data_IF_556354931490
#
_entry.id   IF_556354931490
#
_cell.length_a   1.000
_cell.length_b   1.000
_cell.length_c   1.000
_cell.angle_alpha   90.00
_cell.angle_beta   90.00
_cell.angle_gamma   90.00
#
_symmetry.space_group_name_H-M   'P 1'
#
loop_
_entity.id
_entity.type
_entity.pdbx_description
1 polymer ?
#
# COMPACT_ATOMS: atom_id res chain seq x y z
N UNK A 1 -16.89 -29.57 24.35
CA UNK A 1 -16.17 -28.53 23.53
C UNK A 1 -14.80 -28.22 23.39
N UNK A 2 -13.88 -29.34 23.63
CA UNK A 2 -12.39 -28.91 23.44
C UNK A 2 -11.31 -29.67 22.59
N UNK A 3 -12.23 -30.77 21.64
CA UNK A 3 -11.69 -31.86 20.91
C UNK A 3 -11.08 -31.24 19.45
N UNK A 4 -12.11 -30.07 18.84
CA UNK A 4 -12.10 -29.59 17.41
C UNK A 4 -10.94 -28.33 17.17
N UNK A 5 -10.77 -27.92 18.57
CA UNK A 5 -9.76 -26.48 18.32
C UNK A 5 -8.01 -27.06 18.02
N UNK A 6 -8.16 -28.74 18.33
CA UNK A 6 -6.62 -29.30 17.78
C UNK A 6 -6.48 -29.28 16.58
N UNK A 7 -7.15 -29.83 15.97
CA UNK A 7 -7.11 -30.46 14.81
C UNK A 7 -7.00 -28.86 13.28
N UNK A 8 -7.87 -27.94 13.93
CA UNK A 8 -7.86 -26.74 12.91
C UNK A 8 -6.75 -25.73 13.17
N UNK A 9 -6.19 -25.48 14.35
CA UNK A 9 -5.00 -25.32 15.00
C UNK A 9 -3.50 -25.67 13.79
N UNK A 10 -3.17 -27.17 13.44
CA UNK A 10 -2.35 -27.36 12.91
C UNK A 10 -2.27 -26.92 11.28
N UNK A 11 -3.77 -26.68 10.81
CA UNK A 11 -4.04 -25.60 8.99
C UNK A 11 -3.37 -24.54 9.34
N UNK A 12 -2.97 -23.57 10.63
CA UNK A 12 -2.26 -22.04 10.36
C UNK A 12 -0.89 -22.21 9.96
N UNK A 13 -0.66 -21.48 9.26
CA UNK A 13 0.63 -20.64 9.37
C UNK A 13 1.04 -20.93 10.67
N UNK A 14 2.50 -21.48 11.44
CA UNK A 14 2.99 -21.06 12.81
C UNK A 14 3.58 -20.47 13.36
N UNK A 15 3.16 -18.64 12.33
CA UNK A 15 3.57 -17.71 12.91
C UNK A 15 1.92 -17.07 13.30
N UNK A 16 0.96 -17.52 12.64
CA UNK A 16 -0.62 -17.69 13.49
C UNK A 16 -0.87 -18.09 14.42
N UNK A 17 -0.36 -19.18 14.22
CA UNK A 17 -0.76 -20.09 15.64
C UNK A 17 0.08 -19.11 17.21
N UNK A 18 1.06 -19.06 16.74
CA UNK A 18 2.28 -18.15 17.78
C UNK A 18 1.00 -17.01 17.95
N UNK A 19 0.88 -15.92 17.46
CA UNK A 19 0.00 -15.37 17.28
C UNK A 19 -1.71 -15.16 18.70
N UNK A 20 -1.99 -16.69 17.85
CA UNK A 20 -3.40 -17.03 18.47
C UNK A 20 -3.03 -17.58 20.38
N UNK A 21 -2.04 -18.01 19.97
CA UNK A 21 -1.52 -18.76 21.66
C UNK A 21 -0.70 -17.67 23.11
N UNK A 22 -0.46 -16.74 22.19
CA UNK A 22 0.30 -15.77 22.99
C UNK A 22 0.06 -14.16 23.62
N UNK A 23 -1.50 -14.02 22.74
CA UNK A 23 -2.51 -12.82 22.15
C UNK A 23 -3.77 -13.05 22.57
N UNK A 24 -4.57 -13.51 23.93
CA UNK A 24 -5.24 -13.48 24.18
C UNK A 24 -6.01 -12.75 25.04
N UNK A 25 -6.61 -11.53 24.16
CA UNK A 25 -7.20 -10.69 24.12
C UNK A 25 -6.70 -9.16 23.62
N UNK A 26 -6.34 -8.96 22.37
CA UNK A 26 -7.53 -7.89 21.83
C UNK A 26 -7.73 -7.77 20.20
N UNK A 27 -7.80 -9.04 19.57
CA UNK A 27 -8.35 -8.79 18.23
C UNK A 27 -10.09 -9.25 18.50
N UNK A 28 -10.83 -8.35 17.58
CA UNK A 28 -12.15 -8.99 17.53
C UNK A 28 -12.16 -9.91 16.77
N UNK A 29 -13.11 -10.91 16.76
CA UNK A 29 -13.75 -12.06 16.09
C UNK A 29 -13.96 -11.64 14.73
N UNK A 30 -14.69 -10.96 14.76
CA UNK A 30 -14.45 -10.62 13.20
C UNK A 30 -13.09 -9.81 11.92
N UNK A 31 -12.39 -9.64 12.94
CA UNK A 31 -10.30 -9.35 12.55
C UNK A 31 -9.77 -10.50 12.13
N UNK A 32 -10.05 -11.46 12.85
CA UNK A 32 -9.51 -13.19 12.49
C UNK A 32 -10.21 -13.73 11.54
N UNK A 33 -11.47 -13.61 11.53
CA UNK A 33 -12.04 -13.97 10.43
C UNK A 33 -12.08 -13.20 8.89
N UNK A 34 -12.11 -12.19 9.15
CA UNK A 34 -11.50 -11.36 7.53
C UNK A 34 -9.88 -11.65 7.42
N UNK A 35 -9.04 -11.91 8.63
CA UNK A 35 -7.81 -11.99 7.68
C UNK A 35 -7.66 -13.17 7.49
N UNK A 36 -8.66 -14.59 8.43
CA UNK A 36 -8.38 -15.64 7.61
C UNK A 36 -8.93 -15.76 5.80
N UNK A 37 -10.38 -15.06 5.80
CA UNK A 37 -10.66 -14.85 4.52
C UNK A 37 -9.66 -14.19 3.48
N UNK A 38 -8.90 -13.84 4.00
CA UNK A 38 -8.02 -12.70 2.73
C UNK A 38 -6.01 -13.75 2.74
N UNK A 39 -6.24 -14.59 3.70
CA UNK A 39 -5.17 -15.24 3.73
C UNK A 39 -5.31 -16.73 2.54
N UNK A 40 -6.72 -17.16 2.80
CA UNK A 40 -7.69 -17.99 1.96
C UNK A 40 -7.23 -17.70 0.40
N UNK A 41 -7.45 -16.33 0.25
CA UNK A 41 -7.98 -15.96 -0.73
C UNK A 41 -6.29 -15.75 -1.68
N UNK A 42 -5.45 -15.63 -1.02
CA UNK A 42 -4.16 -15.71 -1.02
C UNK A 42 -3.58 -17.33 -1.99
N UNK A 43 -3.89 -18.06 -0.55
CA UNK A 43 -3.52 -19.67 -0.97
C UNK A 43 -4.58 -19.82 -1.95
N UNK A 44 -5.17 -19.68 -2.33
CA UNK A 44 -6.26 -20.25 -3.73
C UNK A 44 -5.34 -19.39 -5.10
N UNK A 45 -4.42 -18.02 -4.14
CA UNK A 45 -4.38 -17.36 -5.69
C UNK A 45 -5.43 -16.78 -6.96
N UNK A 46 -6.17 -16.30 -6.17
CA UNK A 46 -7.62 -16.12 -6.74
C UNK A 46 -8.62 -16.94 -7.72
N UNK A 47 -8.14 -18.31 -7.22
CA UNK A 47 -9.03 -19.20 -8.46
C UNK A 47 -9.87 -19.54 -7.40
N UNK A 48 -10.98 -18.61 -7.29
CA UNK A 48 -12.41 -19.23 -6.10
C UNK A 48 -13.25 -20.64 -6.84
N UNK A 49 -12.17 -21.49 -7.28
CA UNK A 49 -13.39 -22.72 -7.72
C UNK A 49 -12.24 -23.84 -7.36
N UNK A 50 -11.04 -23.50 -6.68
CA UNK A 50 -9.98 -24.40 -5.93
C UNK A 50 -9.02 -24.73 -6.53
N UNK A 51 -9.37 -24.65 -7.65
CA UNK A 51 -8.18 -25.40 -8.70
C UNK A 51 -6.98 -25.74 -9.06
N UNK A 52 -6.34 -25.37 -9.62
CA UNK A 52 -4.98 -25.52 -9.61
C UNK A 52 -4.28 -24.67 -10.30
N UNK A 53 -5.40 -23.75 -10.84
CA UNK A 53 -4.87 -22.41 -12.56
C UNK A 53 -4.68 -21.05 -11.65
N UNK A 54 -4.86 -20.80 -10.41
CA UNK A 54 -5.07 -19.94 -9.84
C UNK A 54 -3.21 -19.50 -9.94
N UNK A 55 -3.39 -17.61 -9.73
CA UNK A 55 -1.74 -17.23 -9.71
C UNK A 55 -1.06 -17.28 -8.49
N UNK A 56 0.27 -17.25 -9.00
CA UNK A 56 1.30 -17.38 -7.95
C UNK A 56 1.10 -16.78 -6.66
N UNK A 57 1.21 -16.71 -5.47
CA UNK A 57 1.31 -15.91 -4.38
C UNK A 57 1.99 -15.34 -4.21
N UNK A 58 3.21 -15.06 -4.98
CA UNK A 58 4.28 -13.74 -5.21
C UNK A 58 2.99 -12.75 -5.96
N UNK A 59 2.36 -12.97 -6.95
CA UNK A 59 1.51 -12.38 -8.08
C UNK A 59 0.31 -11.98 -6.97
N UNK A 60 -0.57 -13.33 -6.63
CA UNK A 60 -2.00 -12.67 -5.61
C UNK A 60 -1.48 -11.76 -4.11
N UNK A 61 0.00 -11.78 -4.04
CA UNK A 61 0.45 -11.37 -2.83
C UNK A 61 0.43 -9.70 -3.19
N UNK A 62 1.19 -9.21 -3.91
CA UNK A 62 1.18 -8.41 -4.94
C UNK A 62 0.04 -7.89 -5.47
N UNK A 63 -1.16 -8.58 -6.07
CA UNK A 63 -2.19 -7.81 -6.46
C UNK A 63 -3.29 -7.45 -5.01
N UNK A 64 -3.31 -8.05 -3.75
CA UNK A 64 -3.51 -8.07 -2.99
C UNK A 64 -3.01 -6.31 -1.75
N UNK A 65 -1.79 -6.41 -2.16
CA UNK A 65 -1.27 -5.04 -1.70
C UNK A 65 -1.39 -3.61 -2.93
N UNK A 66 -1.76 -3.84 -3.91
CA UNK A 66 -2.03 -2.77 -5.12
C UNK A 66 -3.45 -2.83 -4.71
N UNK A 67 -4.69 -3.70 -4.62
CA UNK A 67 -5.87 -3.33 -4.69
C UNK A 67 -6.25 -2.53 -2.82
N UNK A 68 -5.31 -2.72 -1.89
CA UNK A 68 -5.49 -2.31 -0.60
C UNK A 68 -5.04 -0.68 -0.64
N UNK A 69 -4.78 -0.53 -1.26
CA UNK A 69 -3.63 0.82 -1.74
C UNK A 69 -4.69 1.50 -2.31
N UNK A 70 -5.03 1.12 -3.18
CA UNK A 70 -6.50 1.58 -3.82
C UNK A 70 -7.83 1.92 -3.27
N UNK A 71 -8.13 0.92 -2.63
CA UNK A 71 -9.54 0.96 -1.58
C UNK A 71 -8.52 2.06 -0.56
N UNK A 72 -7.61 1.92 0.25
CA UNK A 72 -7.05 3.00 1.17
C UNK A 72 -7.08 4.33 0.53
N UNK A 73 -5.97 4.59 -0.39
CA UNK A 73 -5.79 5.63 -0.82
C UNK A 73 -6.93 6.72 -2.34
N UNK A 74 -7.35 5.47 -3.18
CA UNK A 74 -7.90 6.08 -4.52
C UNK A 74 -8.92 6.80 -4.15
N UNK A 75 -9.39 7.15 -3.55
CA UNK A 75 -10.37 8.27 -2.84
C UNK A 75 -9.73 9.28 -2.12
N UNK A 76 -8.50 9.62 -2.28
CA UNK A 76 -7.60 10.73 -1.76
C UNK A 76 -7.63 11.76 -2.63
N UNK A 77 -8.58 12.56 -2.79
CA UNK A 77 -8.53 13.51 -3.99
C UNK A 77 -8.21 15.06 -3.26
N UNK A 78 -8.61 14.97 -2.12
CA UNK A 78 -8.31 16.48 -1.33
C UNK A 78 -6.76 16.61 -0.43
N UNK A 79 -6.24 16.82 -0.26
CA UNK A 79 -5.25 17.61 0.89
C UNK A 79 -6.17 17.74 2.19
N UNK A 80 -6.04 16.18 2.91
CA UNK A 80 -6.71 16.70 4.37
C UNK A 80 -6.20 14.92 4.67
N UNK A 81 -5.95 14.72 6.07
CA UNK A 81 -5.99 13.56 6.88
C UNK A 81 -6.89 12.35 6.01
N UNK A 82 -6.14 11.33 6.27
CA UNK A 82 -7.02 10.17 6.20
C UNK A 82 -8.30 10.43 7.10
N UNK A 83 -9.28 9.63 6.95
CA UNK A 83 -10.21 9.03 8.42
C UNK A 83 -9.31 8.04 8.86
N UNK A 84 -9.80 7.92 10.15
CA UNK A 84 -8.82 6.83 11.37
C UNK A 84 -9.49 5.59 10.88
N UNK A 85 -10.59 5.15 9.95
CA UNK A 85 -11.14 3.84 9.61
C UNK A 85 -9.81 3.48 8.38
N UNK A 86 -9.73 4.51 7.62
CA UNK A 86 -9.04 4.62 6.61
C UNK A 86 -7.42 3.58 6.99
N UNK A 87 -6.96 4.97 8.14
CA UNK A 87 -5.64 4.61 8.73
C UNK A 87 -5.38 3.27 9.46
N UNK A 88 -6.64 3.14 10.46
CA UNK A 88 -6.41 1.53 11.03
C UNK A 88 -6.44 0.48 9.79
N UNK A 89 -7.31 0.64 8.57
CA UNK A 89 -7.45 -0.64 7.87
C UNK A 89 -6.27 -0.85 6.92
N UNK A 90 -5.20 0.29 6.52
CA UNK A 90 -4.24 0.33 6.11
C UNK A 90 -2.93 -0.69 6.91
N UNK A 91 -3.13 -0.09 8.36
CA UNK A 91 -2.14 -0.66 9.48
C UNK A 91 -2.06 -1.38 9.35
N UNK A 92 -3.53 -2.27 9.68
CA UNK A 92 -3.78 -3.96 9.98
C UNK A 92 -3.52 -4.67 9.30
N UNK A 93 -3.61 -4.50 7.79
CA UNK A 93 -3.93 -5.23 6.81
C UNK A 93 -2.74 -5.14 6.16
N UNK A 94 -1.72 -4.34 6.15
CA UNK A 94 -0.63 -4.15 6.17
C UNK A 94 0.63 -4.75 6.61
N UNK A 95 0.32 -4.88 8.33
CA UNK A 95 0.71 -5.79 9.08
C UNK A 95 0.55 -6.97 8.98
N UNK A 96 -0.81 -7.69 8.31
CA UNK A 96 -0.61 -9.08 8.25
C UNK A 96 -0.27 -9.56 7.03
N UNK A 97 0.25 -8.42 6.29
CA UNK A 97 1.17 -9.16 5.24
C UNK A 97 2.46 -8.92 5.76
N UNK A 98 3.37 -8.53 5.87
CA UNK A 98 4.66 -7.84 6.03
C UNK A 98 4.89 -9.46 7.76
N UNK A 99 4.04 -9.84 7.89
CA UNK A 99 4.32 -11.11 9.49
C UNK A 99 4.92 -10.72 10.35
N UNK A 100 5.09 -10.81 11.63
CA UNK A 100 5.00 -9.89 13.04
C UNK A 100 6.44 -10.24 12.62
N UNK A 101 6.94 -9.15 13.24
CA UNK A 101 7.88 -8.63 14.49
C UNK A 101 8.67 -9.83 14.79
N UNK A 102 9.39 -10.52 13.99
CA UNK A 102 10.57 -12.06 15.20
C UNK A 102 10.21 -11.69 16.12
N UNK A 103 9.36 -12.54 17.01
CA UNK A 103 9.66 -13.20 18.50
C UNK A 103 10.14 -14.51 18.56
N UNK A 104 11.68 -14.47 18.97
CA UNK A 104 12.53 -15.54 19.63
C UNK A 104 11.68 -16.96 19.80
N UNK A 105 11.91 -17.68 19.11
CA UNK A 105 12.20 -19.39 19.55
C UNK A 105 13.30 -19.98 19.40
N UNK A 106 14.20 -20.25 19.99
CA UNK A 106 15.69 -20.66 20.20
C UNK A 106 15.62 -21.89 19.53
N UNK A 107 15.96 -22.29 18.32
CA UNK A 107 16.09 -23.11 17.38
C UNK A 107 16.73 -23.39 16.32
N UNK A 108 17.86 -22.42 15.80
CA UNK A 108 17.99 -21.93 14.27
C UNK A 108 17.27 -20.27 13.80
N UNK A 109 18.04 -19.28 14.11
CA UNK A 109 17.57 -18.17 13.92
C UNK A 109 17.20 -18.09 12.34
N UNK A 110 16.03 -17.94 12.12
CA UNK A 110 15.96 -17.36 10.82
C UNK A 110 15.68 -16.21 10.33
N UNK A 111 17.18 -16.01 9.86
CA UNK A 111 17.93 -14.56 9.03
C UNK A 111 16.64 -14.44 7.44
N UNK A 112 16.01 -13.64 7.95
CA UNK A 112 15.55 -13.06 6.86
C UNK A 112 16.16 -12.02 5.32
N UNK A 113 16.05 -12.97 4.34
CA UNK A 113 16.36 -12.58 3.09
C UNK A 113 16.69 -11.03 3.00
N UNK A 114 18.39 -11.22 2.81
CA UNK A 114 19.00 -9.55 2.77
C UNK A 114 18.34 -8.39 2.18
N UNK A 115 17.55 -8.68 1.18
CA UNK A 115 16.90 -7.60 0.70
C UNK A 115 15.99 -6.71 1.21
N UNK A 116 14.74 -7.85 1.25
CA UNK A 116 13.85 -7.71 2.43
C UNK A 116 14.21 -7.26 4.05
N UNK A 117 15.60 -7.73 4.47
CA UNK A 117 15.85 -7.02 5.99
C UNK A 117 16.22 -5.38 5.99
N UNK A 118 16.88 -5.15 4.97
CA UNK A 118 17.18 -3.58 4.48
C UNK A 118 15.93 -2.71 3.65
N UNK A 119 14.94 -3.28 2.54
CA UNK A 119 14.34 -2.90 1.84
C UNK A 119 13.11 -2.48 2.88
N UNK A 120 12.37 -3.46 3.75
CA UNK A 120 10.98 -3.58 4.51
C UNK A 120 11.05 -2.38 5.44
N UNK A 121 12.32 -2.24 6.02
CA UNK A 121 11.71 -1.12 7.88
C UNK A 121 12.24 0.50 6.71
N UNK A 122 12.98 0.21 5.24
CA UNK A 122 12.96 1.63 4.67
C UNK A 122 11.77 2.24 4.01
N UNK A 123 10.72 0.97 3.40
CA UNK A 123 9.73 1.13 2.87
C UNK A 123 8.63 1.41 4.11
N UNK A 124 8.44 1.16 5.40
CA UNK A 124 7.72 1.34 6.65
C UNK A 124 8.12 3.09 6.78
N UNK A 125 9.41 3.16 7.35
CA UNK A 125 9.63 4.43 7.38
C UNK A 125 8.81 5.42 6.35
N UNK A 126 9.00 5.05 4.48
CA UNK A 126 8.41 5.73 3.97
C UNK A 126 7.06 5.89 3.95
N UNK A 127 6.61 4.89 4.32
CA UNK A 127 4.81 5.18 4.65
C UNK A 127 4.34 5.81 6.07
N UNK A 128 4.99 5.66 7.06
CA UNK A 128 4.48 7.01 7.88
C UNK A 128 5.12 8.05 7.97
N UNK A 129 6.02 8.48 6.84
CA UNK A 129 6.04 10.00 6.39
C UNK A 129 5.46 10.70 5.81
N UNK A 130 4.72 9.60 4.91
CA UNK A 130 3.07 9.80 4.13
C UNK A 130 2.30 10.13 4.81
N UNK A 131 1.91 9.27 5.67
CA UNK A 131 0.74 9.83 6.33
C UNK A 131 0.86 10.20 7.69
N UNK A 132 2.13 11.08 7.71
CA UNK A 132 2.24 11.95 9.09
C UNK A 132 2.03 13.20 7.93
N UNK A 133 2.46 13.09 7.01
CA UNK A 133 2.59 14.25 6.16
C UNK A 133 0.77 14.91 5.52
N UNK A 134 -0.07 13.78 5.81
CA UNK A 134 -1.17 13.76 5.21
C UNK A 134 -2.10 14.19 6.71
N UNK A 135 -1.23 13.58 7.75
CA UNK A 135 -1.94 13.86 9.22
C UNK A 135 -1.37 15.82 9.50
N UNK A 136 -0.91 16.24 9.03
CA UNK A 136 0.16 17.91 8.86
C UNK A 136 -1.13 18.89 8.22
N UNK A 137 -2.04 18.25 7.17
CA UNK A 137 -3.00 19.01 6.78
C UNK A 137 -4.55 19.12 7.34
N UNK A 138 -4.49 19.21 8.36
CA UNK A 138 -5.85 19.15 9.47
C UNK A 138 -6.48 20.73 9.09
N UNK A 139 -5.54 21.57 9.31
CA UNK A 139 -6.03 23.46 9.39
C UNK A 139 -5.28 23.54 8.07
N UNK A 140 -5.62 24.24 6.90
CA UNK A 140 -5.66 24.77 5.79
C UNK A 140 -6.45 25.92 5.39
N UNK A 141 -5.41 27.31 4.82
CA UNK A 141 -6.00 28.33 4.24
C UNK A 141 -6.73 27.91 2.92
N UNK A 142 -6.88 27.01 2.22
CA UNK A 142 -7.16 26.03 1.43
C UNK A 142 -8.50 25.36 1.39
N UNK A 143 -9.46 25.26 0.36
CA UNK A 143 -10.40 24.40 0.16
C UNK A 143 -10.76 23.66 -0.94
N UNK A 144 -11.61 23.03 -0.98
CA UNK A 144 -11.60 22.42 -2.11
C UNK A 144 -13.59 22.54 -2.47
N UNK A 145 -13.76 22.60 -3.97
CA UNK A 145 -15.02 22.92 -4.26
C UNK A 145 -15.77 21.25 -4.81
N UNK A 146 -17.05 21.16 -4.07
CA UNK A 146 -17.76 19.62 -4.65
C UNK A 146 -18.35 20.03 -5.40
N UNK A 147 -17.91 19.61 -6.43
CA UNK A 147 -18.39 19.42 -8.49
C UNK A 147 -17.40 19.33 -9.24
N UNK A 148 -17.03 18.62 -9.94
CA UNK A 148 -16.16 18.51 -11.28
C UNK A 148 -16.97 19.46 -11.73
N UNK A 149 -16.60 20.56 -12.68
CA UNK A 149 -16.72 21.10 -13.34
C UNK A 149 -17.86 20.57 -13.93
N UNK A 150 -19.12 20.43 -13.80
CA UNK A 150 -20.21 20.17 -14.75
C UNK A 150 -21.01 21.71 -14.72
N UNK A 151 -20.78 22.44 -13.46
CA UNK A 151 -22.05 23.70 -13.19
C UNK A 151 -21.18 24.91 -13.67
N UNK A 152 -19.93 24.83 -13.70
CA UNK A 152 -19.33 26.25 -14.16
C UNK A 152 -18.65 26.98 -15.73
N UNK A 153 -19.41 26.62 -16.25
CA UNK A 153 -19.27 26.84 -18.11
C UNK A 153 -19.33 28.07 -18.35
N UNK A 154 -18.73 29.53 -17.47
CA UNK A 154 -18.28 30.22 -17.85
C UNK A 154 -16.76 31.14 -17.46
N UNK A 155 -16.26 30.58 -16.64
CA UNK A 155 -14.65 30.80 -16.16
C UNK A 155 -13.52 30.65 -16.18
N UNK A 156 -13.55 30.04 -17.40
CA UNK A 156 -12.33 28.98 -17.92
C UNK A 156 -10.93 29.98 -17.42
N UNK A 157 -10.42 29.95 -16.31
CA UNK A 157 -8.94 30.56 -16.33
C UNK A 157 -7.82 29.89 -16.63
N UNK A 158 -6.71 30.13 -17.24
CA UNK A 158 -5.75 29.41 -17.89
C UNK A 158 -5.28 28.78 -16.96
N UNK A 159 -5.25 27.40 -16.98
CA UNK A 159 -4.97 26.70 -15.60
C UNK A 159 -5.53 25.75 -14.90
N UNK A 160 -6.30 25.07 -16.06
CA UNK A 160 -7.82 24.01 -15.27
C UNK A 160 -6.99 22.51 -15.79
N UNK A 161 -6.63 21.57 -14.45
CA UNK A 161 -6.29 20.56 -14.64
C UNK A 161 -6.37 19.28 -15.89
N UNK A 162 -5.95 18.67 -16.16
CA UNK A 162 -6.01 17.42 -16.78
C UNK A 162 -7.31 16.27 -16.74
N UNK A 163 -7.22 16.86 -15.04
CA UNK A 163 -8.49 15.31 -14.69
C UNK A 163 -9.41 16.56 -14.15
N UNK A 164 -10.74 16.24 -14.88
CA UNK A 164 -12.12 16.66 -15.00
C UNK A 164 -12.94 16.05 -13.55
N UNK A 165 -12.25 15.07 -13.10
CA UNK A 165 -13.19 14.41 -12.16
C UNK A 165 -12.42 14.67 -10.81
N UNK A 166 -11.84 15.79 -10.50
CA UNK A 166 -10.94 15.98 -9.07
C UNK A 166 -11.68 17.43 -8.66
N UNK A 167 -11.91 17.19 -7.60
CA UNK A 167 -12.09 18.60 -7.05
C UNK A 167 -11.23 19.43 -7.52
N UNK A 168 -11.63 21.15 -7.33
CA UNK A 168 -10.73 21.71 -8.05
C UNK A 168 -10.23 22.37 -6.25
N UNK A 169 -9.38 22.86 -5.98
CA UNK A 169 -8.50 23.42 -5.10
C UNK A 169 -9.23 24.98 -4.97
N UNK A 170 -9.45 25.56 -3.83
CA UNK A 170 -10.00 27.10 -3.72
C UNK A 170 -8.94 27.50 -2.45
N UNK A 171 -8.48 29.37 -3.13
CA UNK A 171 -7.52 30.10 -2.17
C UNK A 171 -7.60 31.29 -1.95
N UNK A 172 -8.05 31.71 -1.03
CA UNK A 172 -8.72 33.42 -0.61
C UNK A 172 -8.13 34.77 -1.50
N UNK A 173 -9.01 34.91 -1.70
CA UNK A 173 -8.46 36.13 -2.91
C UNK A 173 -7.60 36.93 -2.54
N UNK A 174 -7.25 37.11 -1.13
CA UNK A 174 -6.06 37.78 -1.14
C UNK A 174 -4.81 36.81 -1.11
N UNK A 175 -5.08 35.31 -1.40
CA UNK A 175 -3.73 34.52 -1.63
C UNK A 175 -4.28 33.89 0.24
N UNK A 176 -2.44 32.64 -0.51
CA UNK A 176 -2.51 31.88 1.03
C UNK A 176 -1.46 32.87 1.76
N UNK A 177 -1.20 32.66 3.06
CA UNK A 177 -0.35 33.78 4.04
C UNK A 177 1.41 32.86 3.34
N UNK A 178 2.16 33.36 3.47
CA UNK A 178 3.54 33.20 3.41
C UNK A 178 3.96 31.96 4.47
N UNK A 179 3.47 31.79 5.11
CA UNK A 179 3.14 30.76 6.18
C UNK A 179 2.79 29.54 6.08
N UNK A 180 1.91 29.55 5.35
CA UNK A 180 0.98 28.29 4.78
C UNK A 180 1.54 27.63 2.98
N UNK A 181 1.94 28.86 2.43
CA UNK A 181 3.18 28.34 1.50
C UNK A 181 3.92 27.87 1.72
N UNK A 182 5.09 28.36 3.13
CA UNK A 182 6.04 27.72 2.98
C UNK A 182 5.88 26.04 3.91
N UNK A 183 4.96 26.15 4.67
CA UNK A 183 4.23 24.70 5.17
C UNK A 183 4.08 24.15 4.00
N UNK A 184 3.38 23.84 2.77
CA UNK A 184 2.71 23.55 1.83
C UNK A 184 4.33 22.93 0.65
N UNK A 185 5.52 24.12 0.42
CA UNK A 185 6.06 23.46 -0.06
C UNK A 185 7.43 22.44 0.40
N UNK A 186 7.53 23.00 1.60
CA UNK A 186 8.45 21.58 2.76
C UNK A 186 7.47 20.55 2.93
N UNK A 187 6.20 20.24 2.63
CA UNK A 187 5.60 18.89 2.71
C UNK A 187 5.95 18.23 1.42
N UNK A 188 5.70 19.06 0.16
CA UNK A 188 5.88 19.33 -0.73
C UNK A 188 7.22 18.61 -1.46
N UNK A 189 8.01 18.71 -0.65
CA UNK A 189 9.40 18.39 -0.42
C UNK A 189 9.81 16.99 -0.46
N UNK A 190 9.32 17.17 1.36
CA UNK A 190 9.07 15.36 2.15
C UNK A 190 9.07 15.14 1.17
N UNK A 191 7.27 14.83 0.66
CA UNK A 191 6.58 13.86 -0.64
C UNK A 191 7.51 13.32 -1.94
N UNK A 192 7.62 14.39 -2.10
CA UNK A 192 8.69 14.05 -3.32
C UNK A 192 9.90 13.21 -3.09
N UNK A 193 10.69 13.35 -2.07
CA UNK A 193 11.87 12.54 -1.59
C UNK A 193 11.46 11.17 -1.09
N UNK A 194 10.40 11.07 -0.29
CA UNK A 194 10.12 9.80 -0.56
C UNK A 194 9.39 9.21 -1.57
N UNK A 195 8.85 9.65 -2.92
CA UNK A 195 8.80 8.88 -3.84
C UNK A 195 10.14 8.71 -4.52
N UNK A 196 11.24 9.62 -4.72
CA UNK A 196 12.32 9.14 -4.95
C UNK A 196 12.67 7.91 -4.50
N UNK A 197 12.90 7.93 -3.20
CA UNK A 197 13.51 6.65 -2.33
C UNK A 197 13.03 5.33 -2.65
N UNK A 198 11.20 5.69 -2.63
CA UNK A 198 10.67 4.72 -3.00
C UNK A 198 10.93 3.87 -4.79
N UNK A 199 10.85 4.63 -5.18
CA UNK A 199 10.81 4.99 -6.61
C UNK A 199 12.59 3.95 -7.06
N UNK A 200 13.30 4.01 -6.04
CA UNK A 200 14.51 3.63 -6.40
C UNK A 200 14.77 2.17 -5.82
N UNK A 201 13.86 2.34 -4.65
CA UNK A 201 13.78 0.70 -3.83
C UNK A 201 12.98 -0.27 -5.05
N UNK A 202 11.78 0.18 -6.03
CA UNK A 202 11.55 -0.70 -6.56
C UNK A 202 12.28 -0.58 -7.80
N UNK A 203 13.07 0.29 -8.40
CA UNK A 203 14.25 -0.10 -9.68
C UNK A 203 15.13 -1.24 -9.16
N UNK A 204 15.65 -0.89 -7.87
CA UNK A 204 16.86 -2.00 -7.73
C UNK A 204 15.99 -3.48 -7.44
N UNK A 205 14.94 -3.67 -6.93
CA UNK A 205 14.48 -5.21 -6.95
C UNK A 205 13.89 -5.22 -8.10
N UNK A 206 13.06 -4.52 -8.97
CA UNK A 206 13.17 -4.86 -10.84
C UNK A 206 14.30 -5.43 -11.34
N UNK A 207 15.29 -5.10 -10.72
CA UNK A 207 16.93 -5.10 -11.40
C UNK A 207 17.27 -6.78 -10.62
N UNK A 208 16.73 -7.32 -10.16
CA UNK A 208 16.96 -8.30 -9.31
C UNK A 208 16.31 -9.50 -9.68
N UNK A 209 15.21 -9.21 -10.36
CA UNK A 209 14.20 -10.20 -10.72
C UNK A 209 14.51 -10.78 -11.95
N UNK A 210 14.42 -12.02 -11.82
CA UNK A 210 14.54 -13.18 -13.25
C UNK A 210 13.91 -12.69 -14.54
N UNK A 211 14.94 -12.41 -15.83
CA UNK A 211 13.68 -12.62 -16.49
C UNK A 211 13.00 -13.74 -17.16
N UNK A 212 11.75 -13.24 -17.02
CA UNK A 212 10.77 -14.72 -17.79
C UNK A 212 10.75 -14.90 -18.93
N UNK A 213 10.92 -16.35 -19.00
CA UNK A 213 11.00 -16.71 -19.92
C UNK A 213 10.31 -16.52 -21.28
N UNK A 214 9.08 -15.86 -21.41
CA UNK A 214 8.25 -15.69 -22.29
C UNK A 214 8.61 -14.32 -22.98
N UNK A 215 9.44 -13.71 -22.09
CA UNK A 215 10.07 -12.34 -22.55
C UNK A 215 11.11 -12.57 -23.31
N UNK A 216 12.14 -13.14 -22.50
CA UNK A 216 13.47 -13.88 -23.47
C UNK A 216 12.92 -14.65 -24.53
N UNK A 217 12.26 -15.48 -24.73
CA UNK A 217 11.54 -16.43 -25.97
C UNK A 217 11.23 -15.57 -26.99
N UNK A 218 10.18 -14.56 -26.85
CA UNK A 218 9.91 -13.17 -27.26
C UNK A 218 10.82 -12.47 -27.75
N UNK A 219 11.85 -12.54 -27.20
CA UNK A 219 13.28 -11.27 -28.13
C UNK A 219 13.59 -11.95 -29.09
N UNK A 220 13.84 -11.04 -30.72
CA UNK A 220 14.13 -11.49 -31.61
C UNK A 220 15.31 -11.73 -32.11
N UNK A 221 15.97 -12.81 -32.48
CA UNK A 221 16.88 -13.35 -32.69
C UNK A 221 18.25 -12.26 -32.74
N UNK A 222 18.03 -11.10 -33.64
CA UNK A 222 18.69 -10.49 -34.16
C UNK A 222 18.50 -8.86 -33.42
N UNK A 223 19.33 -8.35 -32.98
CA UNK A 223 19.81 -7.17 -32.10
C UNK A 223 19.85 -5.76 -33.17
N UNK A 224 19.36 -5.95 -34.18
CA UNK A 224 19.45 -4.37 -35.25
C UNK A 224 18.27 -4.05 -35.23
N UNK A 225 16.96 -4.47 -33.89
CA UNK A 225 15.54 -3.93 -34.15
C UNK A 225 15.21 -3.22 -32.88
N UNK A 226 15.97 -3.33 -32.04
CA UNK A 226 15.78 -2.93 -30.84
C UNK A 226 16.47 -1.09 -30.62
N UNK A 227 17.17 -0.52 -31.84
CA UNK A 227 17.61 0.57 -31.83
C UNK A 227 16.81 1.30 -32.84
N UNK A 228 16.28 2.46 -32.87
CA UNK A 228 15.33 3.14 -33.79
C UNK A 228 14.79 4.26 -32.84
#
# INVERSE_FOLDING_TARGET
MGLQLTHWMMMLPPVLLAKMLLGYNAWKYTDVEAMKEKFAKLLLGEDIIGGYKGLSTALALSNAITNLAATVFGELWKLEPLSEERKTKWQREMDWKNGANGRTLEILTPKARADIHINLPALKKLDLMLIETLDSLVVTEFGYVEGGSRAEGRNRTPGQSKRWWLPSPQVPATGLSDTEKNKLLKQGKVVHQVFKAARTINESVLLEMHLPTIIRDALPKVVKFFLV
#
